data_IF_318205846756
#
_entry.id   IF_318205846756
#
_cell.length_a   1.000
_cell.length_b   1.000
_cell.length_c   1.000
_cell.angle_alpha   90.00
_cell.angle_beta   90.00
_cell.angle_gamma   90.00
#
_symmetry.space_group_name_H-M   'P 1'
#
loop_
_entity.id
_entity.type
_entity.pdbx_description
1 polymer ?
#
# COMPACT_ATOMS: atom_id res chain seq x y z
N UNK A 1 2.74 -5.10 22.70
CA UNK A 1 1.70 -3.66 21.95
C UNK A 1 2.79 -3.05 21.10
N UNK A 2 4.54 -2.10 21.86
CA UNK A 2 4.91 -1.44 20.98
C UNK A 2 5.22 -1.71 19.75
N UNK A 3 5.62 -3.00 19.47
CA UNK A 3 6.44 -3.34 18.39
C UNK A 3 5.56 -3.66 17.00
N UNK A 4 4.13 -3.38 17.43
CA UNK A 4 3.23 -3.53 15.69
C UNK A 4 3.55 -1.89 14.93
N UNK A 5 3.89 -0.76 16.04
CA UNK A 5 3.86 0.60 15.35
C UNK A 5 4.99 0.32 14.18
N UNK A 6 5.75 -0.30 14.32
CA UNK A 6 7.43 0.28 13.55
C UNK A 6 8.07 -0.46 12.81
N UNK A 7 6.92 -1.81 12.44
CA UNK A 7 7.19 -2.95 11.82
C UNK A 7 6.99 -2.57 10.33
N UNK A 8 6.53 -1.48 9.51
CA UNK A 8 5.47 -1.15 8.32
C UNK A 8 4.59 -1.89 8.23
N UNK A 9 4.07 -2.62 8.97
CA UNK A 9 3.02 -3.86 8.56
C UNK A 9 1.68 -2.80 8.35
N UNK A 10 1.60 -1.74 8.85
CA UNK A 10 0.50 -1.44 9.37
C UNK A 10 -0.27 -0.64 7.57
N UNK A 11 -0.72 -1.75 7.13
CA UNK A 11 -0.97 -1.75 5.56
C UNK A 11 -2.14 -0.54 5.59
N UNK A 12 -1.89 0.98 4.94
CA UNK A 12 -2.63 1.48 4.68
C UNK A 12 -3.35 2.07 3.42
N UNK A 13 -3.48 0.77 2.52
CA UNK A 13 -4.23 0.12 1.58
C UNK A 13 -5.70 0.38 2.22
N UNK A 14 -6.30 0.19 3.25
CA UNK A 14 -7.31 0.55 3.44
C UNK A 14 -7.68 2.25 2.66
N UNK A 15 -8.54 1.63 1.44
CA UNK A 15 -8.94 3.29 0.75
C UNK A 15 -9.06 4.54 1.33
N UNK A 16 -8.11 5.27 1.68
CA UNK A 16 -8.46 6.83 1.98
C UNK A 16 -10.21 7.22 1.12
N UNK A 17 -10.30 6.60 0.50
CA UNK A 17 -11.70 6.59 -0.73
C UNK A 17 -13.00 6.51 -0.11
N UNK A 18 -13.00 5.57 1.38
CA UNK A 18 -13.93 4.79 1.05
C UNK A 18 -15.27 5.25 2.34
N UNK A 19 -15.10 7.11 2.81
CA UNK A 19 -16.04 7.38 3.85
C UNK A 19 -15.29 8.62 4.25
N UNK A 20 -15.18 9.65 3.54
CA UNK A 20 -15.05 10.74 3.75
C UNK A 20 -15.40 11.94 2.69
N UNK A 21 -15.77 13.04 2.55
CA UNK A 21 -16.27 13.98 1.63
C UNK A 21 -14.94 14.57 1.28
N UNK A 22 -13.66 14.37 1.46
CA UNK A 22 -12.82 15.10 1.01
C UNK A 22 -12.12 13.95 0.09
N UNK A 23 -12.35 13.11 0.13
CA UNK A 23 -12.08 11.60 -0.56
C UNK A 23 -13.09 10.84 -1.39
N UNK A 24 -14.22 11.49 -1.51
CA UNK A 24 -15.54 11.22 -2.32
C UNK A 24 -14.95 10.98 -3.63
N UNK A 25 -14.64 12.20 -3.87
CA UNK A 25 -13.86 11.79 -5.15
C UNK A 25 -12.93 10.66 -5.72
N UNK A 26 -12.61 10.85 -5.00
CA UNK A 26 -10.96 9.32 -5.55
C UNK A 26 -11.54 8.18 -5.28
N UNK A 27 -13.19 7.93 -4.94
CA UNK A 27 -13.73 6.75 -4.59
C UNK A 27 -13.84 5.96 -5.82
N UNK A 28 -12.74 4.81 -5.95
CA UNK A 28 -12.30 3.82 -6.81
C UNK A 28 -11.20 4.23 -7.48
N UNK A 29 -10.56 5.22 -7.00
CA UNK A 29 -9.20 5.74 -7.83
C UNK A 29 -8.37 5.21 -7.13
N UNK A 30 -6.94 5.58 -8.46
CA UNK A 30 -5.52 4.93 -7.76
C UNK A 30 -4.82 5.88 -6.74
N UNK A 31 -3.72 5.05 -5.94
CA UNK A 31 -2.87 6.09 -5.20
C UNK A 31 -1.97 7.22 -5.87
N UNK A 32 -2.31 7.42 -7.27
CA UNK A 32 -1.20 8.40 -8.11
C UNK A 32 -2.71 9.65 -8.45
N UNK A 33 -3.91 9.33 -8.26
CA UNK A 33 -4.65 10.05 -8.41
C UNK A 33 -4.93 11.35 -7.27
N UNK A 34 -4.44 10.53 -6.02
CA UNK A 34 -4.82 10.94 -4.93
C UNK A 34 -4.18 12.86 -4.75
N UNK A 35 -4.75 13.52 -3.83
CA UNK A 35 -4.11 15.36 -3.56
C UNK A 35 -2.55 14.90 -3.51
N UNK A 36 -1.93 15.91 -3.99
CA UNK A 36 0.15 15.30 -4.50
C UNK A 36 0.54 15.07 -2.68
N UNK A 37 0.36 16.25 -2.28
CA UNK A 37 0.90 15.49 -0.59
C UNK A 37 0.72 14.53 -0.14
N UNK A 38 -0.33 14.05 -0.07
CA UNK A 38 -0.48 12.72 0.32
C UNK A 38 0.12 11.50 -0.66
N UNK A 39 -0.30 11.66 -2.17
CA UNK A 39 0.69 10.96 -3.36
C UNK A 39 2.07 10.73 -3.10
N UNK A 40 2.38 12.30 -2.77
CA UNK A 40 3.91 12.34 -2.63
C UNK A 40 4.56 12.01 -0.99
N UNK A 41 3.27 11.71 -0.17
CA UNK A 41 3.93 11.30 1.02
C UNK A 41 4.38 12.42 2.00
N UNK A 42 4.07 13.46 2.02
CA UNK A 42 4.43 14.97 2.52
C UNK A 42 4.02 14.67 3.99
N UNK A 43 4.97 14.85 4.68
CA UNK A 43 4.87 14.58 6.45
C UNK A 43 3.75 14.87 6.81
N UNK A 44 3.61 16.14 6.59
CA UNK A 44 2.58 16.97 7.46
C UNK A 44 0.87 16.60 6.93
N UNK A 45 1.07 16.09 5.62
CA UNK A 45 -0.40 15.16 5.00
C UNK A 45 -0.83 14.38 5.85
N UNK A 46 0.44 12.87 5.99
CA UNK A 46 0.48 12.12 6.74
C UNK A 46 -0.27 12.60 8.32
N UNK A 47 0.40 12.99 9.13
CA UNK A 47 0.20 13.52 10.42
C UNK A 47 -1.48 13.90 10.26
N UNK A 48 -2.19 14.76 9.78
CA UNK A 48 -3.03 14.94 9.05
C UNK A 48 -4.35 13.88 8.92
N UNK A 49 -3.60 13.21 8.24
CA UNK A 49 -4.50 12.09 8.18
C UNK A 49 -4.19 10.71 9.17
N UNK A 50 -3.34 10.59 9.74
CA UNK A 50 -3.31 9.47 11.11
C UNK A 50 -4.11 10.42 12.39
N UNK A 51 -3.99 11.52 12.14
CA UNK A 51 -5.05 11.86 13.70
C UNK A 51 -6.49 12.06 12.79
N UNK A 52 -6.87 12.49 11.76
CA UNK A 52 -8.19 12.09 11.19
C UNK A 52 -9.03 10.76 11.62
N UNK A 53 -8.09 9.47 10.91
CA UNK A 53 -8.79 8.22 10.42
C UNK A 53 -8.46 7.57 11.76
N UNK A 54 -7.23 7.96 13.38
CA UNK A 54 -6.91 7.23 14.11
C UNK A 54 -7.80 5.92 14.70
N UNK A 55 -9.01 6.37 14.34
CA UNK A 55 -10.06 4.89 15.18
C UNK A 55 -9.90 4.02 13.91
N UNK A 56 -9.95 4.12 12.81
CA UNK A 56 -9.96 3.42 11.58
C UNK A 56 -8.33 2.59 10.98
N UNK A 57 -7.82 3.39 11.64
CA UNK A 57 -6.23 2.69 11.54
C UNK A 57 -6.12 1.54 13.00
N UNK A 58 -6.74 2.35 13.98
CA UNK A 58 -7.07 1.00 15.05
C UNK A 58 -7.71 -0.31 14.86
N UNK A 59 -8.67 -0.05 14.09
CA UNK A 59 -9.57 -1.37 13.77
C UNK A 59 -9.06 -2.07 13.13
N UNK A 60 -7.86 -1.79 12.18
CA UNK A 60 -7.54 -2.61 10.93
C UNK A 60 -5.97 -3.10 11.38
N UNK A 61 -5.31 -2.27 12.57
CA UNK A 61 -4.05 -2.94 13.46
C UNK A 61 -4.55 -3.88 13.95
N UNK A 62 -5.76 -3.82 14.93
CA UNK A 62 -6.40 -5.03 15.67
C UNK A 62 -6.87 -6.28 14.40
N UNK A 63 -7.54 -5.61 13.53
CA UNK A 63 -7.88 -7.08 12.18
C UNK A 63 -6.73 -7.77 11.94
N UNK A 64 -5.51 -6.99 11.33
CA UNK A 64 -4.01 -7.88 11.45
C UNK A 64 -3.44 -8.79 12.34
N UNK A 65 -3.72 -8.02 13.98
CA UNK A 65 -3.89 -8.57 15.10
C UNK A 65 -4.24 -10.10 15.43
N UNK A 66 -5.55 -9.92 15.18
CA UNK A 66 -6.25 -11.34 15.31
C UNK A 66 -5.84 -11.87 14.14
N UNK A 67 -5.64 -11.54 12.87
CA UNK A 67 -5.17 -12.80 12.07
C UNK A 67 -4.15 -13.27 12.09
N UNK A 68 -3.15 -12.62 12.74
CA UNK A 68 -1.87 -13.09 13.14
C UNK A 68 -1.59 -14.22 13.81
N UNK A 69 -2.96 -14.22 15.20
CA UNK A 69 -3.12 -14.64 15.92
C UNK A 69 -3.41 -15.95 15.49
N UNK A 70 -4.79 -15.83 15.18
CA UNK A 70 -5.59 -16.99 14.09
C UNK A 70 -4.47 -17.95 12.90
N UNK A 71 -3.76 -17.08 12.54
CA UNK A 71 -3.31 -17.58 11.74
C UNK A 71 -1.71 -18.59 12.45
N UNK A 72 -1.55 -18.20 12.74
CA UNK A 72 -0.61 -19.07 13.42
C UNK A 72 -0.75 -20.04 14.55
N UNK A 73 -2.09 -19.97 15.10
CA UNK A 73 -2.70 -21.00 15.84
C UNK A 73 -3.07 -22.13 15.00
N UNK A 74 -3.56 -22.31 13.60
CA UNK A 74 -3.84 -22.90 12.38
C UNK A 74 -2.23 -23.46 12.02
N UNK A 75 -1.50 -22.68 11.69
CA UNK A 75 0.18 -23.51 11.60
C UNK A 75 1.08 -23.98 12.26
N UNK A 76 0.45 -23.66 13.53
CA UNK A 76 1.14 -24.92 14.57
C UNK A 76 0.11 -25.88 14.95
N UNK A 77 -1.21 -25.88 14.59
CA UNK A 77 -1.95 -27.31 14.55
C UNK A 77 -1.38 -28.08 13.00
N UNK A 78 -1.09 -27.76 11.49
CA UNK A 78 -0.60 -28.07 10.91
C UNK A 78 0.67 -29.08 11.46
N UNK A 79 1.53 -27.98 12.00
CA UNK A 79 2.80 -28.77 12.02
C UNK A 79 3.26 -29.57 13.41
N UNK A 80 2.36 -29.50 14.49
CA UNK A 80 2.24 -30.66 15.14
C UNK A 80 1.66 -31.84 14.83
N UNK A 81 0.95 -31.68 13.62
CA UNK A 81 0.62 -32.77 12.42
C UNK A 81 1.56 -33.50 11.19
N UNK A 82 2.52 -32.68 11.29
CA UNK A 82 3.65 -32.82 10.53
C UNK A 82 3.28 -32.69 9.28
N UNK A 83 2.11 -31.58 9.08
CA UNK A 83 1.92 -30.89 7.86
C UNK A 83 2.72 -29.55 7.55
N UNK A 84 3.58 -29.11 6.47
CA UNK A 84 3.80 -28.01 6.25
C UNK A 84 3.37 -27.23 5.36
N UNK A 85 2.92 -25.70 5.78
CA UNK A 85 2.75 -24.72 4.92
C UNK A 85 3.38 -24.00 4.50
N UNK A 86 3.60 -23.95 2.75
CA UNK A 86 4.28 -23.48 1.91
C UNK A 86 3.26 -22.01 1.47
N UNK A 87 3.79 -20.87 1.60
CA UNK A 87 3.06 -20.41 0.93
C UNK A 87 3.57 -19.73 -0.69
N UNK A 88 2.57 -18.68 -1.30
CA UNK A 88 3.11 -18.21 -2.53
C UNK A 88 2.97 -16.86 -2.20
N UNK A 89 4.41 -16.21 -2.87
CA UNK A 89 4.70 -14.67 -2.75
C UNK A 89 4.91 -14.42 -4.24
N UNK A 90 3.90 -13.42 -4.74
CA UNK A 90 3.78 -13.06 -6.40
C UNK A 90 5.52 -12.50 -6.61
N UNK A 91 5.99 -12.66 -7.83
CA UNK A 91 6.97 -11.94 -7.99
C UNK A 91 7.03 -10.07 -8.41
N UNK A 92 5.71 -10.49 -8.72
CA UNK A 92 5.35 -8.35 -8.98
C UNK A 92 3.99 -8.64 -7.77
N UNK A 93 4.25 -7.36 -7.70
CA UNK A 93 3.12 -6.54 -6.63
C UNK A 93 2.52 -5.10 -7.26
N UNK A 94 0.89 -5.17 -6.87
CA UNK A 94 0.04 -4.37 -7.83
C UNK A 94 0.87 -2.80 -7.45
N UNK A 95 0.69 -2.38 -8.63
CA UNK A 95 0.95 -0.92 -8.56
C UNK A 95 -0.05 0.06 -7.69
N UNK A 96 -1.27 -0.66 -7.50
CA UNK A 96 -2.18 0.48 -6.54
C UNK A 96 -2.03 -0.03 -5.18
N UNK A 97 -0.84 -0.32 -4.16
CA UNK A 97 -0.41 -1.12 -3.11
C UNK A 97 -0.47 0.02 -2.75
N UNK A 98 0.06 -0.21 -0.97
CA UNK A 98 0.29 0.16 -0.41
C UNK A 98 2.32 0.27 -0.11
N UNK A 99 2.43 -0.74 -0.39
CA UNK A 99 3.78 -0.51 -1.11
C UNK A 99 4.88 -0.33 -1.21
N UNK A 100 4.23 -0.29 -2.81
CA UNK A 100 4.34 0.83 -4.00
C UNK A 100 4.21 2.49 -3.93
N UNK A 101 3.38 2.64 -3.06
CA UNK A 101 2.97 3.96 -2.54
C UNK A 101 3.86 3.91 -1.85
N UNK A 102 3.99 4.09 -0.64
CA UNK A 102 5.19 3.89 0.32
C UNK A 102 6.74 3.49 0.12
N UNK A 103 7.10 3.16 -1.03
CA UNK A 103 8.67 2.65 -0.95
C UNK A 103 8.08 3.18 -2.92
N UNK A 104 7.81 4.16 -3.45
CA UNK A 104 7.85 4.65 -4.62
C UNK A 104 9.62 5.07 -5.49
N UNK A 105 10.33 4.93 -4.71
CA UNK A 105 11.98 5.50 -4.78
C UNK A 105 12.47 3.94 -5.15
N UNK A 106 11.85 2.71 -4.94
CA UNK A 106 12.31 1.59 -5.58
C UNK A 106 11.68 0.93 -6.70
N UNK A 107 10.21 1.71 -7.31
CA UNK A 107 9.55 1.38 -8.37
C UNK A 107 10.13 2.32 -10.17
N UNK A 108 9.76 1.76 -10.80
CA UNK A 108 10.17 2.63 -11.94
C UNK A 108 8.26 3.13 -12.38
N UNK A 109 8.88 4.72 -11.81
CA UNK A 109 7.34 5.66 -11.71
C UNK A 109 7.60 6.87 -12.66
N UNK A 110 7.04 7.67 -13.33
CA UNK A 110 7.04 8.75 -13.54
C UNK A 110 7.15 9.86 -12.48
N UNK A 111 8.50 10.00 -11.57
CA UNK A 111 8.70 10.56 -10.28
C UNK A 111 8.12 12.33 -10.51
N UNK A 112 8.87 13.13 -11.76
CA UNK A 112 8.50 14.50 -11.62
C UNK A 112 7.12 15.07 -12.16
N UNK A 113 6.11 13.92 -12.87
CA UNK A 113 4.95 14.31 -12.96
C UNK A 113 3.51 13.67 -12.37
N UNK A 114 3.46 12.65 -13.10
CA UNK A 114 2.38 11.51 -12.76
C UNK A 114 2.24 10.88 -11.61
N UNK A 115 3.76 9.77 -11.22
CA UNK A 115 3.79 8.58 -10.01
C UNK A 115 3.42 7.59 -11.23
N UNK A 116 2.95 7.79 -12.06
CA UNK A 116 2.44 6.34 -12.69
C UNK A 116 3.87 5.29 -13.34
N UNK A 117 3.66 4.07 -13.81
CA UNK A 117 4.33 3.74 -14.13
C UNK A 117 4.93 3.55 -15.24
N UNK A 118 6.35 3.59 -15.40
CA UNK A 118 7.21 4.27 -16.81
C UNK A 118 7.25 2.41 -17.70
N UNK A 119 7.34 1.32 -17.18
CA UNK A 119 7.55 0.00 -17.67
C UNK A 119 6.48 -0.55 -16.83
N UNK A 120 5.61 -1.30 -17.69
CA UNK A 120 5.23 -2.56 -16.77
C UNK A 120 5.89 -4.32 -17.61
N UNK A 121 5.77 -4.90 -16.83
CA UNK A 121 6.40 -6.18 -17.61
C UNK A 121 7.48 -6.70 -18.74
N UNK A 122 8.59 -5.39 -18.43
CA UNK A 122 9.40 -5.07 -19.32
C UNK A 122 9.21 -4.42 -20.97
N UNK A 123 7.67 -4.05 -20.52
CA UNK A 123 7.20 -2.95 -21.75
C UNK A 123 7.43 -1.67 -21.40
N UNK A 124 8.31 -0.83 -22.21
CA UNK A 124 8.29 1.11 -21.80
C UNK A 124 6.77 1.45 -21.97
N UNK A 125 6.37 2.18 -21.55
CA UNK A 125 4.90 2.92 -21.82
C UNK A 125 5.11 4.24 -22.29
N UNK A 126 6.14 4.67 -21.92
CA UNK A 126 6.36 6.15 -22.45
C UNK A 126 7.69 5.70 -23.88
N UNK A 127 6.93 5.72 -25.34
CA UNK A 127 7.51 6.10 -26.73
C UNK A 127 6.64 7.38 -26.86
N UNK A 128 7.51 8.89 -26.84
CA UNK A 128 6.78 9.67 -27.03
C UNK A 128 7.07 11.12 -26.96
N UNK A 129 8.73 10.92 -26.66
CA UNK A 129 9.79 12.27 -27.34
C UNK A 129 11.04 11.87 -27.49
N UNK A 130 10.65 11.48 -28.78
CA UNK A 130 12.05 11.96 -29.96
C UNK A 130 11.90 13.02 -30.16
N UNK A 131 12.36 13.93 -29.42
CA UNK A 131 13.10 15.58 -30.06
C UNK A 131 14.43 15.18 -31.17
N UNK A 132 13.90 15.60 -32.60
CA UNK A 132 14.70 16.33 -32.96
C UNK A 132 14.11 16.32 -34.78
N UNK A 133 13.19 17.18 -35.27
CA UNK A 133 13.98 18.51 -35.96
C UNK A 133 13.38 19.99 -35.49
#
# INVERSE_FOLDING_TARGET
>A
MYHFYDTGVVDFSVPLSFHYPEFVQYKNSTWSDWPEPLRRREQTALQRIRKLKKDRIKYYLFVQYIFDQQWNDLKKYANDSNIKIIGDIPMYIDYDSVDVWANSHIFQLDHNDTMKPTVIADKKLYSGMTGSD
#
